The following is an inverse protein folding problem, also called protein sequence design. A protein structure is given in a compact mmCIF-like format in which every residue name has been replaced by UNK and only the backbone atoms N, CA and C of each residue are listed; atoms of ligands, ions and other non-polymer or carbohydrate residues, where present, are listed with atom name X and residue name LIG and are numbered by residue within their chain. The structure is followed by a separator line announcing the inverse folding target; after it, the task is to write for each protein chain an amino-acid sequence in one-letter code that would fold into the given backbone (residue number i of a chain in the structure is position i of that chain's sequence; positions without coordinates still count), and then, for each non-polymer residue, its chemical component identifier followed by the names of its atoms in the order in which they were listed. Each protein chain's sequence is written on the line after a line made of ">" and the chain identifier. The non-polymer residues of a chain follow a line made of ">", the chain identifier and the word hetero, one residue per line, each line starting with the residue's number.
data_IF_098929940025
#
_entry.id   IF_098929940025
#
_cell.length_a   1.000
_cell.length_b   1.000
_cell.length_c   1.000
_cell.angle_alpha   90.00
_cell.angle_beta   90.00
_cell.angle_gamma   90.00
#
_symmetry.space_group_name_H-M   'P 1'
#
loop_
_entity.id
_entity.type
_entity.pdbx_description
1 polymer ?
#
# COMPACT_ATOMS: atom_id res chain seq x y z
N UNK A 1 1.05 9.65 -14.51
CA UNK A 1 0.96 8.50 -13.50
C UNK A 1 1.92 8.92 -12.78
N UNK A 2 1.99 9.07 -11.36
CA UNK A 2 3.35 9.69 -10.47
C UNK A 2 4.40 8.48 -9.46
N UNK A 3 4.73 8.86 -9.08
CA UNK A 3 5.56 8.26 -8.19
C UNK A 3 5.06 8.96 -6.72
N UNK A 4 5.03 8.22 -5.45
CA UNK A 4 4.82 9.14 -4.68
C UNK A 4 6.27 8.09 -3.65
N UNK A 5 7.01 7.21 -3.66
CA UNK A 5 7.72 6.70 -2.79
C UNK A 5 8.31 5.89 -4.45
N UNK A 6 9.58 5.24 -4.51
CA UNK A 6 10.21 4.49 -5.48
C UNK A 6 9.54 3.59 -5.75
N UNK A 7 8.34 3.07 -5.58
CA UNK A 7 7.81 1.72 -5.42
C UNK A 7 6.36 1.94 -5.45
N UNK A 8 5.68 2.86 -5.08
CA UNK A 8 4.22 3.36 -5.07
C UNK A 8 4.17 4.79 -5.55
N UNK A 9 2.99 4.36 -6.85
CA UNK A 9 2.52 5.43 -7.72
C UNK A 9 0.60 5.32 -7.59
N UNK A 10 0.53 6.62 -8.23
CA UNK A 10 -0.64 7.44 -8.02
C UNK A 10 -1.10 7.74 -9.76
N UNK A 11 -2.25 6.95 -10.40
CA UNK A 11 -2.55 7.19 -11.73
C UNK A 11 -3.84 6.95 -11.45
N UNK A 12 -4.89 8.31 -11.79
CA UNK A 12 -6.30 8.86 -11.50
C UNK A 12 -6.61 7.50 -12.72
N UNK A 13 -6.22 6.77 -14.13
CA UNK A 13 -6.66 6.07 -14.52
C UNK A 13 -6.42 4.59 -14.17
N UNK A 14 -5.93 4.23 -12.95
CA UNK A 14 -5.55 2.82 -12.18
C UNK A 14 -5.96 2.44 -11.04
N UNK A 15 -7.18 2.00 -10.50
CA UNK A 15 -7.99 1.75 -9.43
C UNK A 15 -8.55 3.10 -8.71
N UNK A 16 -8.67 3.99 -9.14
CA UNK A 16 -9.78 5.10 -9.41
C UNK A 16 -8.84 6.29 -8.59
N UNK A 17 -7.34 6.32 -8.90
CA UNK A 17 -6.37 7.39 -8.13
C UNK A 17 -5.68 6.63 -6.83
N UNK A 18 -5.91 5.81 -6.34
CA UNK A 18 -5.62 4.81 -5.39
C UNK A 18 -3.76 4.48 -5.56
N UNK A 19 -3.43 4.34 -4.27
CA UNK A 19 -1.93 4.47 -4.52
C UNK A 19 -1.80 2.79 -4.69
N UNK A 20 -1.01 2.45 -5.98
CA UNK A 20 -1.08 0.87 -6.80
C UNK A 20 0.67 0.86 -6.03
N UNK A 21 1.18 -0.36 -6.76
CA UNK A 21 2.94 -0.46 -6.63
C UNK A 21 3.26 -0.70 -8.29
N UNK A 22 4.04 0.39 -8.47
CA UNK A 22 4.96 0.20 -10.01
C UNK A 22 3.67 0.58 -11.22
N UNK A 23 2.74 0.79 -11.00
CA UNK A 23 1.98 1.74 -12.05
C UNK A 23 1.27 -0.16 -12.61
N UNK A 24 1.10 -1.27 -11.19
CA UNK A 24 0.33 -2.01 -11.35
C UNK A 24 -0.90 -1.61 -11.28
N UNK A 25 -2.31 -2.70 -11.22
CA UNK A 25 -3.36 -2.90 -10.66
C UNK A 25 -3.63 -3.68 -9.29
N UNK A 26 -2.69 -3.29 -8.44
CA UNK A 26 -1.87 -3.42 -7.37
C UNK A 26 -2.31 -2.36 -6.44
N UNK A 27 -3.24 -2.17 -5.17
CA UNK A 27 -3.54 -1.42 -4.68
C UNK A 27 -2.34 -1.52 -3.99
N UNK A 28 -1.60 -0.75 -2.43
CA UNK A 28 -1.75 -0.88 -1.37
C UNK A 28 -2.25 -1.41 -0.51
N UNK A 29 -3.48 -0.42 -0.49
CA UNK A 29 -4.74 -1.06 0.75
C UNK A 29 -4.58 -2.74 0.75
N UNK A 30 -4.79 -3.39 -0.90
CA UNK A 30 -5.14 -4.45 -1.11
C UNK A 30 -3.79 -5.72 -0.15
N UNK A 31 -2.98 -5.11 -0.61
CA UNK A 31 -1.49 -5.75 0.30
C UNK A 31 -1.62 -5.67 1.66
N UNK A 32 -2.15 -4.70 2.17
CA UNK A 32 -1.97 -4.03 3.42
C UNK A 32 -3.67 -5.14 4.24
N UNK A 33 -4.02 -5.22 3.36
CA UNK A 33 -5.20 -5.97 3.76
C UNK A 33 -5.16 -7.72 4.50
N UNK A 34 -4.20 -8.02 3.01
CA UNK A 34 -3.58 -9.64 3.12
C UNK A 34 -3.14 -9.77 4.21
N UNK A 35 -2.38 -8.59 4.18
CA UNK A 35 -1.08 -8.89 5.89
C UNK A 35 -1.87 -8.80 6.90
N UNK A 36 -2.97 -7.64 6.97
CA UNK A 36 -3.50 -7.96 8.14
C UNK A 36 -4.59 -8.92 8.68
N UNK A 37 -5.17 -9.70 7.96
CA UNK A 37 -5.60 -11.02 7.63
C UNK A 37 -4.59 -12.05 8.21
N UNK A 38 -3.15 -11.96 8.43
CA UNK A 38 -2.23 -13.19 8.64
C UNK A 38 -1.88 -13.52 7.28
N UNK A 39 -2.14 -13.33 6.28
CA UNK A 39 -0.97 -14.05 5.11
C UNK A 39 -0.27 -13.53 5.00
N UNK A 40 1.11 -14.60 4.48
CA UNK A 40 2.33 -14.05 4.97
C UNK A 40 2.79 -13.77 3.59
N UNK A 41 4.43 -13.03 3.73
CA UNK A 41 4.51 -12.43 2.85
C UNK A 41 4.79 -13.39 1.16
N UNK A 42 5.26 -14.73 1.96
CA UNK A 42 5.18 -15.66 1.15
C UNK A 42 3.94 -16.27 -0.10
N UNK A 43 2.56 -16.12 0.78
CA UNK A 43 1.30 -15.96 0.43
C UNK A 43 1.04 -15.34 -0.85
N UNK A 44 1.59 -13.94 -0.50
CA UNK A 44 0.94 -12.40 -1.48
C UNK A 44 1.55 -13.02 -2.34
N UNK A 45 3.03 -12.95 -2.61
CA UNK A 45 4.22 -13.34 -3.62
C UNK A 45 3.39 -14.84 -4.85
N UNK A 46 2.75 -15.61 -3.88
CA UNK A 46 2.52 -16.79 -4.81
C UNK A 46 1.16 -16.16 -5.83
N UNK A 47 0.35 -15.31 -4.51
CA UNK A 47 -0.78 -14.86 -5.63
C UNK A 47 -0.61 -14.08 -6.76
N UNK A 48 0.69 -13.13 -6.17
CA UNK A 48 0.91 -11.77 -7.14
C UNK A 48 2.32 -12.04 -7.60
N UNK A 49 2.15 -12.75 -8.55
CA UNK A 49 4.30 -13.01 -9.04
C UNK A 49 4.66 -12.16 -9.53
N UNK A 50 3.82 -10.83 -10.16
CA UNK A 50 4.67 -9.65 -11.11
C UNK A 50 4.81 -9.08 -9.70
N UNK A 51 5.02 -8.95 -8.02
CA UNK A 51 5.08 -8.04 -7.26
C UNK A 51 6.75 -8.87 -6.70
N UNK A 52 7.22 -8.26 -5.82
CA UNK A 52 8.71 -8.75 -5.31
C UNK A 52 7.81 -8.21 -3.93
N UNK A 53 9.22 -8.56 -2.97
CA UNK A 53 9.48 -8.85 -1.53
C UNK A 53 9.35 -7.36 -1.08
N UNK A 54 10.35 -6.34 -1.83
CA UNK A 54 10.24 -5.22 -1.22
C UNK A 54 9.32 -4.02 -1.96
N UNK A 55 8.04 -4.88 -2.88
CA UNK A 55 7.12 -4.15 -3.11
C UNK A 55 5.76 -4.49 -2.05
N UNK A 56 6.89 -5.45 -1.14
CA UNK A 56 5.43 -5.52 0.46
C UNK A 56 6.15 -4.52 1.00
N UNK A 57 7.06 -4.46 1.37
CA UNK A 57 7.94 -3.88 2.24
C UNK A 57 7.27 -2.32 2.07
N UNK A 58 7.73 -1.85 0.76
CA UNK A 58 7.38 -0.60 0.35
C UNK A 58 5.69 0.12 0.63
N UNK A 59 5.09 -1.27 0.92
CA UNK A 59 3.79 -0.79 1.56
C UNK A 59 3.44 -0.21 3.10
N UNK A 60 3.85 -1.16 3.47
CA UNK A 60 4.33 -0.88 4.77
C UNK A 60 4.90 0.15 5.44
N UNK A 61 6.21 0.47 4.48
CA UNK A 61 6.92 1.82 4.90
C UNK A 61 5.81 3.07 4.16
N UNK A 62 4.97 3.11 2.93
CA UNK A 62 3.59 4.04 3.31
C UNK A 62 3.17 4.41 4.21
N UNK A 63 2.36 3.64 4.50
CA UNK A 63 1.42 3.01 5.19
C UNK A 63 2.14 3.94 6.86
N UNK A 64 3.39 3.65 7.27
CA UNK A 64 3.92 4.00 8.45
C UNK A 64 4.01 5.58 8.17
N UNK A 65 4.62 6.38 6.90
CA UNK A 65 4.62 7.61 6.83
C UNK A 65 3.01 7.93 6.13
N UNK A 66 2.02 7.81 6.03
CA UNK A 66 0.96 8.00 6.93
C UNK A 66 0.50 8.59 7.91
N UNK A 67 0.89 7.66 8.54
CA UNK A 67 0.88 7.53 10.17
C UNK A 67 1.29 8.22 11.13
N UNK A 68 2.21 9.16 10.61
CA UNK A 68 3.26 9.67 10.93
C UNK A 68 2.99 10.99 10.66
N UNK A 69 1.29 10.94 11.03
CA UNK A 69 0.63 12.85 11.00
C UNK A 69 0.51 13.38 12.70
N UNK A 70 0.10 14.37 12.90
CA UNK A 70 -0.50 14.45 14.21
C UNK A 70 -1.87 14.32 14.30
N UNK A 71 -2.56 13.58 14.97
CA UNK A 71 -4.00 14.05 15.11
C UNK A 71 -4.61 14.65 16.06
N UNK A 72 -5.79 15.38 16.26
CA UNK A 72 -6.11 16.41 16.73
C UNK A 72 -7.47 15.26 17.44
N UNK A 73 -7.42 14.86 18.54
CA UNK A 73 -8.47 14.24 19.19
C UNK A 73 -9.75 15.55 20.02
N UNK A 74 -11.51 15.59 19.14
CA UNK A 74 -11.91 16.34 19.82
C UNK A 74 -12.64 15.37 21.06
N UNK A 75 -12.74 15.80 22.22
CA UNK A 75 -13.34 15.31 22.85
C UNK A 75 -15.09 15.69 23.39
N UNK A 76 -15.67 15.09 22.73
CA UNK A 76 -17.34 15.61 22.83
C UNK A 76 -18.06 15.15 24.42
N UNK A 77 -17.93 16.43 25.57
CA UNK A 77 -18.43 16.20 25.98
C UNK A 77 -20.27 15.56 26.25
#
# INVERSE_FOLDING_TARGET
>A
MEYVTDRITIDDKICNGKPTIRGKRITVQTILEFLSAGESKDEILKQYPSIEEEDIIACLKFASQLMNRNFTIKTVA
#
